data_IF_380598133501
#
_entry.id   IF_380598133501
#
_cell.length_a   1.000
_cell.length_b   1.000
_cell.length_c   1.000
_cell.angle_alpha   90.00
_cell.angle_beta   90.00
_cell.angle_gamma   90.00
#
_symmetry.space_group_name_H-M   'P 1'
#
loop_
_entity.id
_entity.type
_entity.pdbx_description
1 polymer ?
#
# COMPACT_ATOMS: atom_id res chain seq x y z
N UNK A 1 -25.86 -4.60 19.66
CA UNK A 1 -25.10 -3.37 19.28
C UNK A 1 -26.04 -2.15 18.33
N UNK A 2 -26.26 -1.15 18.61
CA UNK A 2 -26.94 -0.25 17.90
C UNK A 2 -26.40 0.34 16.97
N UNK A 3 -26.48 1.72 16.02
CA UNK A 3 -26.02 1.79 14.97
C UNK A 3 -24.87 3.02 15.41
N UNK A 4 -25.45 3.60 16.58
CA UNK A 4 -24.69 4.38 17.45
C UNK A 4 -23.27 4.12 17.84
N UNK A 5 -23.45 2.81 18.63
CA UNK A 5 -22.49 2.03 19.28
C UNK A 5 -21.89 1.12 18.27
N UNK A 6 -22.14 1.00 17.06
CA UNK A 6 -21.39 0.30 16.18
C UNK A 6 -20.47 1.20 15.56
N UNK A 7 -20.74 2.96 14.91
CA UNK A 7 -20.11 3.85 14.67
C UNK A 7 -18.77 4.09 15.23
N UNK A 8 -19.47 4.38 16.70
CA UNK A 8 -18.45 4.74 17.81
C UNK A 8 -17.28 3.69 17.55
N UNK A 9 -17.59 2.26 17.42
CA UNK A 9 -16.65 0.77 17.53
C UNK A 9 -15.59 1.62 16.49
N UNK A 10 -16.26 1.31 14.94
CA UNK A 10 -15.69 1.31 13.91
C UNK A 10 -14.72 3.33 14.34
N UNK A 11 -14.98 4.03 14.80
CA UNK A 11 -14.22 5.38 15.38
C UNK A 11 -12.74 5.01 16.18
N UNK A 12 -12.86 4.15 17.24
CA UNK A 12 -12.16 4.19 18.03
C UNK A 12 -11.03 2.52 16.91
N UNK A 13 -11.52 1.92 16.55
CA UNK A 13 -10.85 1.22 15.83
C UNK A 13 -9.75 2.10 14.75
N UNK A 14 -10.35 2.51 14.01
CA UNK A 14 -9.51 3.43 12.72
C UNK A 14 -8.75 4.31 13.55
N UNK A 15 -8.95 4.93 14.81
CA UNK A 15 -8.11 5.67 15.57
C UNK A 15 -6.93 4.66 15.84
N UNK A 16 -6.95 3.86 16.32
CA UNK A 16 -6.15 2.55 16.87
C UNK A 16 -5.39 2.43 15.46
N UNK A 17 -6.02 2.02 14.56
CA UNK A 17 -4.65 1.56 13.11
C UNK A 17 -4.52 3.26 12.83
N UNK A 18 -4.75 4.09 13.06
CA UNK A 18 -4.38 5.27 12.23
C UNK A 18 -2.82 5.87 13.45
N UNK A 19 -3.09 5.64 14.44
CA UNK A 19 -1.71 5.68 15.42
C UNK A 19 -0.73 4.82 15.45
N UNK A 20 -1.77 3.14 14.85
CA UNK A 20 -0.26 2.75 14.52
C UNK A 20 0.62 2.50 13.56
N UNK A 21 -0.05 3.14 11.94
CA UNK A 21 0.87 3.50 11.20
C UNK A 21 1.91 4.69 11.33
N UNK A 22 1.10 5.60 12.16
CA UNK A 22 1.72 7.22 12.54
C UNK A 22 3.20 6.94 13.37
N UNK A 23 3.00 6.22 14.33
CA UNK A 23 3.57 6.26 15.63
C UNK A 23 4.09 5.02 15.92
N UNK A 24 4.09 3.45 15.49
CA UNK A 24 4.46 2.38 15.71
C UNK A 24 3.53 1.71 17.33
N UNK A 25 3.91 0.90 17.76
CA UNK A 25 3.80 0.30 19.10
C UNK A 25 3.99 1.47 20.25
N UNK A 26 3.25 2.22 20.75
CA UNK A 26 3.79 2.98 22.07
C UNK A 26 3.65 2.46 22.82
N UNK A 27 3.76 2.43 24.42
CA UNK A 27 3.26 2.48 25.73
C UNK A 27 1.69 2.51 25.74
N UNK A 28 1.15 3.84 25.85
CA UNK A 28 -0.45 3.76 25.74
C UNK A 28 -1.20 2.66 24.59
N UNK A 29 -0.69 2.67 23.80
CA UNK A 29 -1.55 1.79 22.66
C UNK A 29 -1.09 0.18 23.11
N UNK A 30 0.21 0.09 23.10
CA UNK A 30 0.30 -1.33 24.02
C UNK A 30 -0.96 -2.13 24.99
N UNK A 31 -1.49 -0.95 25.72
CA UNK A 31 -2.67 -1.69 26.89
C UNK A 31 -3.77 -1.60 25.74
N UNK A 32 -4.40 -1.41 24.82
CA UNK A 32 -5.41 -1.09 23.70
C UNK A 32 -5.15 -2.55 23.01
N UNK A 33 -4.05 -2.54 22.32
CA UNK A 33 -3.56 -4.00 21.54
C UNK A 33 -3.54 -4.95 22.69
N UNK A 34 -3.64 -5.08 23.81
CA UNK A 34 -3.29 -6.05 24.35
C UNK A 34 -4.58 -6.87 24.96
N UNK A 35 -5.76 -5.78 24.48
CA UNK A 35 -7.00 -6.38 24.32
C UNK A 35 -7.69 -7.02 22.42
N UNK A 36 -6.65 -7.03 21.95
CA UNK A 36 -7.08 -7.47 20.62
C UNK A 36 -6.59 -8.49 20.38
N UNK A 37 -6.68 -10.16 20.88
CA UNK A 37 -5.93 -11.42 20.44
C UNK A 37 -5.28 -11.45 19.12
N UNK A 38 -5.97 -10.38 17.74
CA UNK A 38 -5.43 -10.60 16.50
C UNK A 38 -3.92 -9.77 16.46
N UNK A 39 -3.97 -8.91 17.14
CA UNK A 39 -2.73 -7.96 17.36
C UNK A 39 -1.92 -8.81 18.77
N UNK A 40 -2.42 -9.17 19.62
CA UNK A 40 -1.13 -9.18 21.05
C UNK A 40 -0.74 -10.99 21.04
N UNK A 41 -1.38 -11.34 19.83
CA UNK A 41 -0.73 -12.64 19.71
C UNK A 41 0.28 -12.69 18.86
N UNK A 42 0.64 -11.69 17.98
CA UNK A 42 1.98 -11.37 17.79
C UNK A 42 2.94 -10.97 18.20
N UNK A 43 3.10 -10.35 19.41
CA UNK A 43 3.82 -10.00 20.68
C UNK A 43 4.37 -10.35 21.75
N UNK A 44 5.57 -10.65 21.71
CA UNK A 44 6.27 -11.37 23.06
C UNK A 44 5.34 -10.71 24.11
N UNK A 45 5.48 -12.16 25.00
CA UNK A 45 4.75 -12.20 26.54
C UNK A 45 5.66 -12.60 27.89
N UNK A 46 5.83 -11.73 28.00
CA UNK A 46 5.83 -10.13 28.74
C UNK A 46 6.59 -9.24 27.92
N UNK A 47 5.77 -8.37 27.16
CA UNK A 47 6.32 -7.25 26.67
C UNK A 47 7.08 -6.47 27.24
N UNK A 48 8.32 -6.79 27.64
CA UNK A 48 9.29 -5.28 27.82
C UNK A 48 9.80 -4.05 27.20
N UNK A 49 10.10 -3.22 28.35
CA UNK A 49 10.63 -2.09 27.06
C UNK A 49 11.66 -2.05 26.07
N UNK A 50 13.01 -2.98 26.38
CA UNK A 50 13.42 -3.70 25.14
C UNK A 50 12.50 -3.97 24.09
N UNK A 51 11.65 -4.86 24.34
CA UNK A 51 10.76 -5.29 23.06
C UNK A 51 9.51 -3.91 22.30
N UNK A 52 9.35 -3.46 22.90
CA UNK A 52 8.82 -2.07 22.62
C UNK A 52 9.91 -1.11 21.79
N UNK A 53 10.86 -0.80 22.15
CA UNK A 53 12.28 -0.49 21.55
C UNK A 53 12.17 -0.99 20.14
N UNK A 54 12.45 -2.42 20.54
CA UNK A 54 12.71 -3.18 19.01
C UNK A 54 11.43 -2.56 17.80
N UNK A 55 10.16 -2.76 18.57
CA UNK A 55 9.14 -2.51 17.75
C UNK A 55 9.07 -1.57 16.62
N UNK A 56 8.98 -0.07 17.76
CA UNK A 56 9.62 1.20 17.29
C UNK A 56 10.57 1.21 16.35
N UNK A 57 11.64 0.54 16.71
CA UNK A 57 12.76 0.34 15.49
C UNK A 57 12.30 -0.09 14.19
N UNK A 58 11.90 -1.19 14.40
CA UNK A 58 10.83 -1.97 13.18
C UNK A 58 9.79 -1.09 12.78
N UNK A 59 8.90 -0.27 12.86
CA UNK A 59 8.11 0.69 12.51
C UNK A 59 9.13 2.06 12.05
N UNK A 60 9.80 2.41 12.55
CA UNK A 60 11.23 3.37 11.45
C UNK A 60 11.51 2.64 10.34
N UNK A 61 11.92 1.52 10.45
CA UNK A 61 12.52 1.09 9.14
C UNK A 61 11.80 0.47 8.31
N UNK A 62 10.64 0.12 8.70
CA UNK A 62 9.53 0.00 7.47
C UNK A 62 9.08 0.93 7.00
N UNK A 63 8.59 1.80 7.77
CA UNK A 63 7.59 3.27 6.93
C UNK A 63 8.08 4.66 6.93
N UNK A 64 9.59 4.79 7.55
CA UNK A 64 10.50 5.69 6.84
C UNK A 64 11.36 5.49 5.82
N UNK A 65 12.21 4.18 6.17
CA UNK A 65 13.13 3.68 4.76
C UNK A 65 12.40 2.92 4.13
N UNK A 66 11.82 2.03 4.04
CA UNK A 66 11.37 0.99 3.11
C UNK A 66 10.03 1.11 2.02
N UNK A 67 9.36 1.47 2.72
CA UNK A 67 7.99 1.40 2.41
C UNK A 67 7.04 2.66 2.69
N UNK A 68 7.38 3.68 2.62
CA UNK A 68 6.60 4.85 2.58
C UNK A 68 5.30 4.89 2.67
N UNK A 69 4.36 4.74 3.25
CA UNK A 69 2.60 4.56 3.18
C UNK A 69 2.14 6.24 2.67
N UNK A 70 2.39 6.19 1.64
CA UNK A 70 1.50 7.91 1.14
C UNK A 70 0.78 7.24 -0.64
N UNK A 71 -0.30 7.14 -0.58
CA UNK A 71 -1.52 7.10 -1.75
C UNK A 71 -0.03 7.52 -3.34
N UNK A 72 0.19 9.05 -3.16
CA UNK A 72 1.08 8.94 -4.01
C UNK A 72 1.94 8.25 -4.54
N UNK A 73 2.25 7.64 -4.00
CA UNK A 73 3.76 6.87 -4.08
C UNK A 73 3.09 5.29 -4.40
N UNK A 74 2.01 4.81 -4.78
CA UNK A 74 1.46 3.64 -5.17
C UNK A 74 0.75 4.33 -6.59
N UNK A 75 0.17 5.34 -6.18
CA UNK A 75 -0.46 5.68 -7.86
C UNK A 75 -0.42 6.99 -8.97
N UNK A 76 1.53 7.39 -8.45
CA UNK A 76 1.65 8.44 -9.22
C UNK A 76 3.16 7.75 -9.77
N UNK A 77 3.48 8.12 -11.11
CA UNK A 77 4.40 8.75 -11.42
C UNK A 77 5.37 9.78 -10.63
N UNK A 78 6.23 10.01 -10.20
CA UNK A 78 6.70 10.90 -9.51
C UNK A 78 6.86 12.48 -10.08
N UNK A 79 6.79 12.45 -11.80
CA UNK A 79 6.61 13.78 -12.22
C UNK A 79 6.06 14.82 -12.38
N UNK A 80 4.98 14.26 -11.88
CA UNK A 80 3.45 16.16 -12.20
C UNK A 80 2.48 15.51 -11.24
N UNK A 81 2.10 14.13 -10.95
CA UNK A 81 0.98 14.09 -10.14
C UNK A 81 0.84 14.05 -8.98
N UNK A 82 2.00 13.70 -7.97
CA UNK A 82 1.92 13.31 -6.97
C UNK A 82 0.77 14.65 -5.76
N UNK A 83 0.97 15.60 -6.67
CA UNK A 83 1.02 17.58 -5.68
C UNK A 83 -0.70 17.24 -6.17
N UNK A 84 -1.82 16.80 -7.25
CA UNK A 84 -3.22 16.79 -7.30
C UNK A 84 -3.75 15.35 -6.24
N UNK A 85 -2.80 14.25 -6.11
CA UNK A 85 -3.50 13.31 -5.50
C UNK A 85 -3.60 13.97 -3.28
N UNK A 86 -1.95 14.37 -2.86
CA UNK A 86 -2.18 14.86 -2.00
C UNK A 86 -3.28 16.00 -1.47
N UNK A 87 -3.46 17.14 -2.66
CA UNK A 87 -4.34 18.03 -2.82
C UNK A 87 -5.64 17.52 -2.65
N UNK A 88 -6.04 16.34 -3.26
CA UNK A 88 -7.43 16.09 -3.45
C UNK A 88 -7.53 15.95 -2.00
N UNK A 89 -7.27 14.97 -0.96
CA UNK A 89 -6.90 14.07 0.00
C UNK A 89 -7.53 15.69 1.12
N UNK A 90 -6.30 16.98 1.07
CA UNK A 90 -5.93 17.59 1.80
C UNK A 90 -7.56 18.40 1.49
N UNK A 91 -7.92 18.88 0.49
CA UNK A 91 -8.96 19.20 0.30
C UNK A 91 -10.81 18.64 1.00
N UNK A 92 -10.33 17.62 0.76
CA UNK A 92 -11.64 16.60 1.39
C UNK A 92 -11.84 17.21 2.73
N UNK A 93 -10.58 17.13 3.70
CA UNK A 93 -9.84 16.88 5.15
C UNK A 93 -10.79 18.58 5.12
N UNK A 94 -10.41 19.83 4.72
CA UNK A 94 -10.67 21.24 4.95
C UNK A 94 -12.76 21.09 4.54
N UNK A 95 -13.02 20.68 3.32
CA UNK A 95 -14.21 20.43 3.16
C UNK A 95 -15.16 19.87 4.04
N UNK A 96 -15.17 18.97 5.30
CA UNK A 96 -15.62 18.39 6.29
C UNK A 96 -15.10 18.77 7.42
N UNK A 97 -14.10 20.01 7.52
CA UNK A 97 -14.10 20.38 8.47
C UNK A 97 -13.18 19.69 9.66
N UNK A 98 -12.22 18.68 9.20
CA UNK A 98 -11.08 17.89 9.56
C UNK A 98 -9.94 18.68 9.91
N UNK A 99 -9.65 19.13 10.87
CA UNK A 99 -8.19 19.51 11.42
C UNK A 99 -7.26 18.86 12.15
N UNK A 100 -6.81 17.80 11.52
CA UNK A 100 -5.90 16.68 11.73
C UNK A 100 -4.19 18.05 11.81
N UNK A 101 -3.40 17.34 12.85
CA UNK A 101 -1.82 17.58 13.02
C UNK A 101 -1.07 16.63 11.53
N UNK A 102 -1.01 17.18 10.69
CA UNK A 102 -0.66 15.81 9.65
C UNK A 102 0.89 16.05 9.23
N UNK A 103 1.65 17.53 10.25
CA UNK A 103 3.06 17.26 10.25
C UNK A 103 4.00 17.04 9.18
N UNK A 104 3.55 16.66 7.62
CA UNK A 104 3.42 16.07 6.92
C UNK A 104 2.21 15.92 5.78
N UNK A 105 2.83 14.68 4.95
CA UNK A 105 1.77 14.67 4.12
C UNK A 105 -0.02 13.83 4.42
N UNK A 106 -0.62 14.88 3.81
CA UNK A 106 -1.74 14.13 3.89
C UNK A 106 -2.45 12.88 3.34
N UNK A 107 -1.81 12.46 2.44
CA UNK A 107 -1.88 11.38 1.91
C UNK A 107 -1.54 10.28 2.71
N UNK A 108 -0.84 10.75 3.84
CA UNK A 108 -0.20 9.36 4.30
C UNK A 108 -1.35 8.12 4.77
N UNK A 109 -1.33 7.20 5.00
CA UNK A 109 -2.31 6.07 5.75
C UNK A 109 -2.50 6.38 6.49
N UNK A 110 -2.09 6.86 7.58
CA UNK A 110 -2.30 6.92 9.02
C UNK A 110 -2.72 8.40 9.51
N UNK A 111 -3.03 9.16 8.22
CA UNK A 111 -3.76 10.18 8.14
C UNK A 111 -5.11 10.29 7.42
N UNK A 112 -4.95 9.42 6.55
CA UNK A 112 -6.23 8.99 5.64
C UNK A 112 -7.50 8.01 6.89
N UNK A 113 -6.45 6.96 7.24
CA UNK A 113 -7.37 6.47 8.71
C UNK A 113 -7.53 7.14 9.39
N UNK A 114 -7.33 8.49 10.19
CA UNK A 114 -7.54 9.22 11.06
C UNK A 114 -9.02 10.20 10.46
N UNK A 115 -8.92 10.70 9.55
CA UNK A 115 -10.10 10.75 8.74
C UNK A 115 -11.18 10.28 8.96
N UNK A 116 -11.19 8.99 8.33
CA UNK A 116 -12.10 7.91 8.67
C UNK A 116 -12.65 7.59 9.73
N UNK A 117 -11.93 7.60 10.57
CA UNK A 117 -12.13 7.73 12.12
C UNK A 117 -13.28 9.07 12.50
N UNK A 118 -12.45 10.11 12.60
CA UNK A 118 -13.11 11.24 12.29
C UNK A 118 -15.11 11.66 11.79
N UNK A 119 -15.17 10.56 10.66
CA UNK A 119 -16.72 10.99 10.27
C UNK A 119 -17.04 9.40 10.61
N UNK A 120 -16.58 8.45 10.97
CA UNK A 120 -17.30 7.30 11.98
C UNK A 120 -17.71 8.18 13.35
N UNK A 121 -16.75 9.02 13.74
CA UNK A 121 -17.44 9.41 15.32
C UNK A 121 -18.31 10.84 14.94
N UNK A 122 -18.50 11.15 13.88
CA UNK A 122 -19.84 12.39 13.45
C UNK A 122 -20.44 11.54 12.99
N UNK A 123 -20.76 10.39 12.43
CA UNK A 123 -21.96 9.54 12.18
C UNK A 123 -22.45 8.46 13.57
N UNK A 124 -21.39 8.34 14.55
CA UNK A 124 -22.27 7.96 16.31
C UNK A 124 -22.85 9.29 16.51
N UNK A 125 -22.29 10.31 17.22
CA UNK A 125 -23.01 11.41 17.40
C UNK A 125 -23.94 11.60 16.29
N UNK A 126 -24.53 11.54 15.54
CA UNK A 126 -25.61 11.82 14.55
C UNK A 126 -26.76 10.76 14.91
N UNK A 127 -26.42 9.36 14.79
CA UNK A 127 -27.08 8.42 15.32
C UNK A 127 -28.05 8.72 16.79
N UNK A 128 -26.37 9.22 17.69
CA UNK A 128 -27.23 9.51 19.19
C UNK A 128 -27.87 10.61 19.63
N UNK A 129 -27.96 11.23 18.57
CA UNK A 129 -28.93 12.85 18.55
C UNK A 129 -30.14 12.11 17.56
N UNK A 130 -30.34 11.12 17.25
CA UNK A 130 -31.30 11.06 15.74
C UNK A 130 -31.73 11.51 14.83
N UNK A 131 -30.68 12.31 14.51
CA UNK A 131 -30.35 13.07 12.84
C UNK A 131 -29.74 11.99 12.05
N UNK A 132 -31.08 11.04 11.49
CA UNK A 132 -30.76 10.45 10.89
C UNK A 132 -30.18 10.79 9.05
N UNK A 133 -30.60 11.78 8.61
CA UNK A 133 -30.49 12.26 7.72
C UNK A 133 -29.06 12.99 7.47
N UNK A 134 -28.55 13.44 8.88
CA UNK A 134 -27.02 13.98 9.14
C UNK A 134 -26.46 12.35 8.88
N UNK A 135 -26.60 11.42 9.79
CA UNK A 135 -26.03 10.20 9.60
C UNK A 135 -25.76 9.71 8.75
N UNK A 136 -26.73 9.89 7.66
CA UNK A 136 -27.23 8.92 6.27
C UNK A 136 -25.63 9.89 5.26
N UNK A 137 -25.97 11.18 5.41
CA UNK A 137 -25.32 12.11 4.62
C UNK A 137 -23.54 11.78 4.88
N UNK A 138 -22.90 11.87 6.44
CA UNK A 138 -21.96 11.26 6.81
C UNK A 138 -21.30 9.53 6.01
N UNK A 139 -22.38 8.86 6.40
CA UNK A 139 -22.41 7.98 5.63
C UNK A 139 -21.62 7.57 4.36
N UNK A 140 -22.60 8.56 3.32
CA UNK A 140 -22.20 8.94 2.31
C UNK A 140 -20.56 9.31 1.70
N UNK A 141 -20.43 10.23 2.71
CA UNK A 141 -19.04 11.15 2.93
C UNK A 141 -18.13 10.29 2.91
N UNK A 142 -18.75 8.70 3.65
CA UNK A 142 -17.57 7.81 4.39
C UNK A 142 -17.43 7.25 2.91
N UNK A 143 -18.07 6.70 2.37
CA UNK A 143 -18.13 5.87 1.34
C UNK A 143 -17.40 6.55 -0.12
N UNK A 144 -17.83 7.69 -0.21
CA UNK A 144 -17.18 8.36 -1.19
C UNK A 144 -15.55 8.80 -1.16
N UNK A 145 -15.41 9.12 0.06
CA UNK A 145 -13.49 9.18 0.74
C UNK A 145 -13.01 7.78 0.28
N UNK A 146 -13.66 6.65 0.84
CA UNK A 146 -12.77 5.25 0.90
C UNK A 146 -12.88 5.05 -0.56
N UNK A 147 -14.14 4.99 -1.37
CA UNK A 147 -14.03 4.87 -3.14
C UNK A 147 -12.46 5.64 -3.51
N UNK A 148 -12.82 6.75 -3.34
CA UNK A 148 -11.39 8.03 -4.55
C UNK A 148 -10.11 7.82 -3.90
N UNK A 149 -9.68 7.67 -2.66
CA UNK A 149 -8.65 7.30 -2.01
C UNK A 149 -8.54 5.65 -1.16
N UNK A 150 -8.33 5.82 -0.39
CA UNK A 150 -8.32 5.13 0.95
C UNK A 150 -8.08 3.23 0.27
N UNK A 151 -9.33 3.02 -0.09
CA UNK A 151 -9.49 1.65 -1.20
C UNK A 151 -8.75 1.50 -2.52
N UNK A 152 -8.32 2.36 -3.24
CA UNK A 152 -7.42 2.38 -4.18
C UNK A 152 -6.02 2.02 -4.17
N UNK A 153 -5.81 1.70 -2.79
CA UNK A 153 -4.08 1.59 -2.67
C UNK A 153 -3.83 1.03 -1.10
N UNK A 154 -5.05 0.37 -0.54
CA UNK A 154 -4.43 0.25 1.14
C UNK A 154 -4.45 -1.37 0.80
N UNK A 155 -4.54 -2.14 -0.12
CA UNK A 155 -4.31 -3.72 -0.20
C UNK A 155 -3.05 -3.51 -0.85
N UNK A 156 -2.76 -2.69 -2.12
CA UNK A 156 -1.03 -3.24 -2.49
C UNK A 156 0.24 -2.81 -1.11
N UNK A 157 -0.40 -2.01 -0.24
CA UNK A 157 -0.14 -1.70 0.41
C UNK A 157 0.43 -2.41 1.62
N UNK A 158 -0.68 -3.05 1.83
CA UNK A 158 -0.88 -4.21 2.74
C UNK A 158 0.25 -5.33 2.58
N UNK A 159 -0.22 -5.80 0.96
CA UNK A 159 0.54 -6.89 0.71
C UNK A 159 2.15 -6.34 0.45
N UNK A 160 2.76 -5.32 0.19
CA UNK A 160 4.01 -4.45 0.66
C UNK A 160 4.50 -4.76 1.98
N UNK A 161 3.88 -4.72 2.90
CA UNK A 161 3.63 -4.82 4.25
C UNK A 161 4.22 -6.39 4.37
N UNK A 162 3.43 -7.46 4.14
CA UNK A 162 3.40 -9.24 4.44
C UNK A 162 4.66 -8.90 4.14
N UNK A 163 5.04 -8.67 2.84
CA UNK A 163 6.32 -8.64 1.88
C UNK A 163 7.85 -8.36 2.88
N UNK A 164 7.87 -7.77 4.13
CA UNK A 164 8.98 -7.30 4.84
C UNK A 164 9.48 -7.84 6.11
N UNK A 165 8.00 -8.93 6.64
CA UNK A 165 8.51 -10.10 7.35
C UNK A 165 8.24 -9.62 9.24
N UNK A 166 7.72 -8.21 9.24
CA UNK A 166 7.36 -7.84 10.21
C UNK A 166 6.02 -8.77 10.71
N UNK A 167 5.98 -9.85 11.85
CA UNK A 167 4.87 -10.14 12.16
C UNK A 167 3.63 -9.25 12.56
N UNK A 168 4.11 -7.87 13.23
CA UNK A 168 2.99 -7.38 14.25
C UNK A 168 2.36 -6.61 13.24
N UNK A 169 3.16 -5.79 12.20
CA UNK A 169 2.75 -4.86 11.40
C UNK A 169 1.74 -5.79 9.93
N UNK A 170 2.28 -7.14 9.96
CA UNK A 170 1.26 -8.06 9.01
C UNK A 170 0.24 -8.27 9.71
N UNK A 171 0.02 -8.63 11.18
CA UNK A 171 -1.38 -8.53 11.87
C UNK A 171 -1.81 -7.11 11.37
N UNK A 172 -1.19 -5.97 11.68
CA UNK A 172 -1.96 -4.96 11.76
C UNK A 172 -2.73 -4.54 10.33
N UNK A 173 -2.14 -4.70 8.57
CA UNK A 173 -2.43 -4.50 7.49
C UNK A 173 -3.62 -5.78 7.79
N UNK A 174 -3.31 -6.85 7.63
CA UNK A 174 -4.56 -8.06 7.80
C UNK A 174 -5.67 -7.63 8.67
N UNK A 175 -5.63 -6.91 9.74
CA UNK A 175 -6.66 -6.63 10.59
C UNK A 175 -7.35 -5.40 9.81
N UNK A 176 -6.66 -4.40 9.43
CA UNK A 176 -6.91 -3.27 8.83
C UNK A 176 -8.10 -3.89 7.35
N UNK A 177 -7.59 -4.54 6.51
CA UNK A 177 -8.31 -5.20 5.55
C UNK A 177 -9.36 -5.41 5.63
N UNK A 178 -9.70 -7.01 6.86
CA UNK A 178 -11.00 -7.86 7.29
C UNK A 178 -11.83 -6.73 7.83
N UNK A 179 -11.17 -5.68 8.64
CA UNK A 179 -12.16 -4.63 9.37
C UNK A 179 -12.58 -3.29 8.46
N UNK A 180 -11.91 -3.25 7.61
CA UNK A 180 -12.41 -2.29 5.81
C UNK A 180 -13.48 -2.85 4.87
N UNK A 181 -13.17 -4.49 5.46
CA UNK A 181 -14.19 -5.71 4.07
C UNK A 181 -15.29 -5.33 5.18
N UNK A 182 -15.50 -5.27 6.43
CA UNK A 182 -16.64 -5.74 6.94
C UNK A 182 -17.22 -4.03 6.83
N UNK A 183 -16.58 -2.95 7.46
CA UNK A 183 -17.12 -1.64 7.35
C UNK A 183 -17.86 -0.93 5.77
N UNK A 184 -17.05 -1.69 4.72
CA UNK A 184 -17.56 -1.43 2.96
C UNK A 184 -18.77 -1.98 2.72
N UNK A 185 -18.76 -2.86 3.49
CA UNK A 185 -19.97 -4.18 3.04
C UNK A 185 -21.32 -3.47 3.57
N UNK A 186 -21.54 -2.85 4.65
CA UNK A 186 -22.70 -1.67 4.87
C UNK A 186 -22.66 -0.51 3.94
N UNK A 187 -21.30 0.31 3.82
CA UNK A 187 -21.65 1.76 3.01
C UNK A 187 -22.24 1.69 1.54
N UNK A 188 -23.05 2.87 0.98
CA UNK A 188 -23.28 3.22 0.24
C UNK A 188 -22.47 3.22 -1.27
N UNK A 189 -21.47 2.21 -1.21
CA UNK A 189 -20.33 1.83 -2.09
C UNK A 189 -21.02 1.71 -3.60
N UNK A 190 -21.00 2.12 -4.70
CA UNK A 190 -20.86 1.79 -6.01
C UNK A 190 -19.69 0.91 -6.28
N UNK A 191 -19.19 -0.48 -6.36
CA UNK A 191 -18.14 -1.11 -6.30
C UNK A 191 -18.14 -1.63 -8.13
N UNK A 192 -19.10 -1.08 -9.13
CA UNK A 192 -19.09 -0.99 -10.59
C UNK A 192 -17.85 -0.05 -11.28
N UNK A 193 -17.33 1.09 -10.15
CA UNK A 193 -17.13 2.07 -10.60
C UNK A 193 -15.55 2.66 -9.58
N UNK A 194 -14.80 1.90 -9.63
CA UNK A 194 -13.24 1.84 -9.30
C UNK A 194 -12.63 3.02 -9.97
N UNK A 195 -11.95 4.07 -9.27
CA UNK A 195 -11.00 5.39 -10.04
C UNK A 195 -10.26 4.12 -10.93
N UNK A 196 -9.97 4.22 -12.26
CA UNK A 196 -8.93 3.24 -12.95
C UNK A 196 -7.45 3.29 -12.43
N UNK A 197 -6.52 2.41 -12.24
CA UNK A 197 -5.11 3.51 -12.42
C UNK A 197 -4.70 3.85 -13.35
N UNK A 198 -3.45 4.72 -13.24
CA UNK A 198 -3.55 5.53 -14.37
C UNK A 198 -2.29 4.28 -15.60
N UNK A 199 -2.78 5.20 -17.09
CA UNK A 199 -2.31 4.02 -17.80
C UNK A 199 -0.60 4.14 -17.90
N UNK A 200 -0.04 2.94 -17.41
CA UNK A 200 1.72 2.69 -18.36
C UNK A 200 1.96 3.07 -19.44
N UNK A 201 3.14 4.24 -19.38
CA UNK A 201 3.72 4.61 -20.46
C UNK A 201 4.25 3.20 -21.70
N UNK A 202 3.92 3.64 -23.03
CA UNK A 202 4.54 2.14 -23.97
C UNK A 202 5.58 2.32 -24.21
N UNK A 203 6.96 1.60 -23.45
CA UNK A 203 8.10 2.34 -23.36
C UNK A 203 8.52 1.16 -24.05
N UNK A 204 8.16 0.19 -25.05
CA UNK A 204 8.24 -0.89 -26.00
C UNK A 204 8.58 -0.61 -27.24
N UNK A 205 7.69 0.60 -27.88
CA UNK A 205 6.91 1.35 -29.16
C UNK A 205 7.98 2.54 -28.90
N UNK A 206 9.01 2.73 -27.77
CA UNK A 206 9.23 3.84 -28.01
C UNK A 206 11.08 3.74 -28.43
N UNK A 207 11.54 4.08 -29.32
CA UNK A 207 12.74 3.63 -29.88
C UNK A 207 13.81 4.77 -28.77
N UNK A 208 13.60 5.42 -27.53
CA UNK A 208 14.27 6.62 -27.46
C UNK A 208 14.26 5.46 -25.88
N UNK A 209 13.91 4.31 -25.36
CA UNK A 209 13.64 4.34 -24.26
C UNK A 209 14.78 4.24 -23.71
N UNK A 210 15.36 3.93 -22.66
CA UNK A 210 16.64 3.58 -21.72
C UNK A 210 16.54 3.15 -20.61
N UNK A 211 17.27 2.09 -20.19
CA UNK A 211 17.50 1.54 -19.04
C UNK A 211 16.89 2.47 -17.74
N UNK A 212 16.93 3.63 -17.39
CA UNK A 212 16.78 4.50 -16.58
C UNK A 212 15.20 4.63 -16.58
N UNK A 213 14.36 4.65 -17.84
CA UNK A 213 12.74 4.59 -17.96
C UNK A 213 12.04 3.19 -17.35
N UNK A 214 12.94 1.88 -18.19
CA UNK A 214 12.51 0.95 -17.36
C UNK A 214 12.53 0.67 -16.50
N UNK A 215 13.52 1.05 -15.41
CA UNK A 215 13.61 1.08 -14.33
C UNK A 215 12.60 2.31 -13.53
N UNK A 216 12.14 3.20 -14.14
CA UNK A 216 11.42 4.12 -13.43
C UNK A 216 9.86 3.42 -13.41
N UNK A 217 9.43 2.88 -14.94
CA UNK A 217 8.45 2.24 -15.21
C UNK A 217 7.99 1.18 -14.11
N UNK A 218 9.20 0.01 -13.67
CA UNK A 218 9.41 -0.43 -12.55
C UNK A 218 9.16 -0.36 -10.90
N UNK A 219 9.17 0.45 -10.76
CA UNK A 219 9.16 1.16 -9.29
C UNK A 219 7.68 2.13 -8.78
N UNK A 220 7.08 2.15 -10.30
CA UNK A 220 5.85 2.55 -10.14
C UNK A 220 4.56 1.89 -9.76
N UNK A 221 4.29 1.39 -8.66
CA UNK A 221 3.40 0.39 -8.50
C UNK A 221 2.01 0.58 -9.14
N UNK A 222 1.25 1.47 -9.29
CA UNK A 222 0.36 1.84 -10.61
C UNK A 222 0.76 1.37 -11.94
N UNK A 223 1.87 1.39 -12.25
CA UNK A 223 2.41 0.67 -13.54
C UNK A 223 2.70 -0.83 -13.52
N UNK A 224 3.25 -1.60 -12.73
CA UNK A 224 3.22 -2.54 -12.84
C UNK A 224 2.74 -4.01 -11.63
N UNK A 225 1.86 -2.76 -10.87
CA UNK A 225 0.51 -4.21 -10.02
C UNK A 225 1.15 -4.45 -9.01
N UNK A 226 2.60 -3.91 -8.40
CA UNK A 226 3.48 -4.40 -7.55
C UNK A 226 4.34 -3.51 -6.48
N UNK A 227 4.88 -3.61 -5.63
CA UNK A 227 6.19 -2.77 -4.66
C UNK A 227 7.01 -3.45 -4.65
N UNK A 228 8.56 -2.46 -5.60
CA UNK A 228 9.78 -3.21 -4.93
C UNK A 228 10.31 -2.43 -4.17
N UNK A 229 10.77 -2.69 -2.64
CA UNK A 229 11.23 -1.80 -1.55
C UNK A 229 13.05 -2.51 -1.74
N UNK A 230 13.66 -1.43 -1.07
CA UNK A 230 14.36 -1.78 -1.33
C UNK A 230 15.59 -2.90 -0.81
N UNK A 231 14.72 -3.72 -0.15
CA UNK A 231 14.98 -5.05 0.27
C UNK A 231 14.63 -5.67 -0.89
N UNK A 232 13.56 -5.80 -1.69
CA UNK A 232 13.70 -6.79 -2.57
C UNK A 232 14.60 -6.24 -3.63
N UNK A 233 15.06 -5.25 -3.79
CA UNK A 233 16.33 -4.93 -4.99
C UNK A 233 17.95 -5.50 -4.16
N UNK A 234 18.32 -5.31 -2.82
CA UNK A 234 19.23 -5.84 -2.24
C UNK A 234 19.26 -7.52 -2.55
N UNK A 235 17.79 -7.59 -2.52
CA UNK A 235 18.16 -9.70 -2.36
C UNK A 235 18.04 -10.14 -3.84
N UNK A 236 17.53 -9.42 -4.68
CA UNK A 236 18.13 -9.58 -6.14
C UNK A 236 19.56 -9.48 -6.46
N UNK A 237 20.32 -8.66 -5.86
CA UNK A 237 21.51 -7.90 -6.16
C UNK A 237 22.49 -9.33 -5.39
N UNK A 238 21.91 -9.27 -4.40
CA UNK A 238 22.90 -10.42 -3.45
C UNK A 238 22.48 -12.03 -4.41
N UNK A 239 21.14 -12.18 -4.77
CA UNK A 239 21.15 -13.49 -5.76
C UNK A 239 21.57 -13.90 -6.41
N UNK A 240 21.84 -12.63 -7.16
CA UNK A 240 22.60 -12.79 -8.51
C UNK A 240 24.34 -12.39 -8.38
N UNK A 241 25.24 -12.32 -7.87
CA UNK A 241 26.00 -11.55 -7.16
C UNK A 241 26.75 -9.69 -8.01
N UNK A 242 25.42 -9.09 -8.02
CA UNK A 242 25.81 -8.18 -8.85
C UNK A 242 25.80 -6.53 -7.44
N UNK A 243 26.58 -5.95 -8.60
CA UNK A 243 26.92 -4.47 -7.56
C UNK A 243 25.20 -3.84 -7.31
N UNK A 244 24.73 -3.79 -6.04
CA UNK A 244 23.42 -3.34 -5.35
C UNK A 244 23.08 -2.25 -5.37
N UNK A 245 24.81 -1.45 -5.13
CA UNK A 245 24.40 -0.11 -4.91
C UNK A 245 23.88 0.48 -3.83
N UNK A 246 23.78 1.78 -3.84
CA UNK A 246 23.46 2.93 -2.59
C UNK A 246 22.13 4.19 -2.92
N UNK A 247 21.56 4.64 -2.01
CA UNK A 247 20.79 6.04 -2.30
C UNK A 247 19.58 5.25 -2.58
N UNK A 248 18.42 5.73 -3.27
CA UNK A 248 17.21 5.86 -3.64
C UNK A 248 17.06 4.33 -4.61
N UNK A 249 16.08 3.99 -4.22
CA UNK A 249 15.46 2.43 -4.77
C UNK A 249 16.03 2.82 -6.43
N UNK A 250 15.56 4.23 -7.32
CA UNK A 250 15.83 4.46 -8.43
C UNK A 250 16.78 4.37 -8.82
N UNK A 251 17.91 4.56 -8.19
CA UNK A 251 19.53 4.53 -8.33
C UNK A 251 20.12 2.73 -7.98
N UNK A 252 19.75 2.08 -6.85
CA UNK A 252 19.67 0.76 -7.06
C UNK A 252 19.05 -0.13 -7.94
N UNK A 253 17.92 0.48 -8.87
CA UNK A 253 17.34 -0.52 -9.70
C UNK A 253 18.34 -0.44 -11.15
N UNK A 254 18.14 0.61 -11.14
CA UNK A 254 19.29 1.00 -12.58
C UNK A 254 20.55 0.60 -12.54
N UNK A 255 21.03 0.66 -11.69
CA UNK A 255 22.80 -0.32 -11.19
C UNK A 255 22.74 -1.80 -11.23
N UNK A 256 20.83 -2.02 -10.97
CA UNK A 256 21.17 -3.70 -10.91
C UNK A 256 20.88 -4.03 -12.66
N UNK A 257 19.91 -3.41 -13.16
CA UNK A 257 19.87 -3.63 -14.38
C UNK A 257 21.21 -3.41 -15.41
N UNK A 258 21.72 -2.12 -14.80
CA UNK A 258 23.44 -1.94 -15.99
C UNK A 258 24.26 -3.33 -15.34
N UNK A 259 24.38 -3.71 -14.46
CA UNK A 259 25.19 -4.54 -13.89
C UNK A 259 24.79 -6.00 -14.26
N UNK A 260 23.27 -6.22 -14.45
CA UNK A 260 23.07 -7.50 -15.13
C UNK A 260 23.13 -7.44 -16.28
N UNK A 261 23.10 -6.24 -17.46
CA UNK A 261 23.83 -6.38 -18.92
C UNK A 261 25.12 -6.35 -18.93
N UNK A 262 26.48 -6.11 -17.60
CA UNK A 262 27.32 -6.09 -17.90
C UNK A 262 28.39 -7.37 -17.75
N UNK A 263 27.82 -8.34 -17.03
CA UNK A 263 27.72 -9.20 -15.89
C UNK A 263 27.20 -10.63 -16.79
N UNK A 264 25.84 -9.86 -17.61
CA UNK A 264 25.36 -11.38 -18.32
C UNK A 264 24.55 -12.18 -17.94
N UNK A 265 23.87 -11.43 -17.10
CA UNK A 265 22.94 -11.67 -15.79
C UNK A 265 21.29 -11.14 -16.43
N UNK A 266 21.34 -10.73 -17.43
CA UNK A 266 19.93 -9.87 -17.62
C UNK A 266 18.62 -11.16 -17.94
N UNK A 267 18.59 -12.15 -18.15
CA UNK A 267 17.60 -12.97 -18.34
C UNK A 267 17.52 -13.49 -16.78
N UNK A 268 18.69 -13.98 -15.76
CA UNK A 268 18.15 -14.20 -14.46
C UNK A 268 17.70 -13.14 -13.70
N UNK A 269 18.49 -11.84 -13.64
CA UNK A 269 17.66 -10.87 -13.35
C UNK A 269 15.94 -11.01 -13.63
N UNK A 270 15.92 -10.77 -14.96
CA UNK A 270 14.28 -10.53 -15.42
C UNK A 270 13.25 -12.13 -14.69
N UNK A 271 13.83 -12.87 -14.70
CA UNK A 271 13.41 -13.87 -14.28
C UNK A 271 13.22 -13.88 -12.27
N UNK A 272 14.25 -12.78 -11.90
CA UNK A 272 13.90 -13.01 -10.31
C UNK A 272 12.78 -11.79 -9.97
N UNK A 273 12.69 -11.03 -11.28
CA UNK A 273 11.78 -10.22 -11.16
C UNK A 273 9.97 -10.26 -11.84
N UNK A 274 9.88 -11.81 -12.51
CA UNK A 274 9.00 -12.07 -13.24
C UNK A 274 8.08 -13.15 -11.49
N UNK A 275 9.35 -13.77 -11.50
CA UNK A 275 8.77 -14.34 -9.69
C UNK A 275 8.34 -13.92 -8.95
N UNK A 276 9.38 -12.40 -8.52
CA UNK A 276 8.48 -11.36 -7.92
C UNK A 276 6.96 -11.28 -7.97
N UNK A 277 6.84 -10.77 -9.60
CA UNK A 277 5.27 -10.81 -10.07
C UNK A 277 4.23 -11.47 -9.88
N UNK A 278 5.34 -13.03 -10.59
CA UNK A 278 4.04 -14.33 -9.33
C UNK A 278 3.84 -14.22 -8.41
N UNK A 279 4.78 -13.86 -7.26
CA UNK A 279 4.27 -13.81 -6.12
C UNK A 279 2.99 -12.83 -5.29
N UNK A 280 3.04 -11.69 -5.96
CA UNK A 280 2.41 -10.79 -5.75
C UNK A 280 0.86 -11.11 -6.68
N UNK A 281 0.74 -12.04 -7.65
CA UNK A 281 -0.40 -12.69 -8.39
C UNK A 281 -0.99 -13.68 -7.42
N UNK A 282 -0.51 -14.48 -7.25
CA UNK A 282 -0.66 -15.62 -5.49
C UNK A 282 -1.68 -14.46 -4.37
N UNK A 283 -1.04 -13.20 -3.57
CA UNK A 283 -1.26 -12.70 -2.76
C UNK A 283 -2.74 -11.94 -2.92
N UNK A 284 -2.42 -11.56 -4.27
CA UNK A 284 -4.09 -10.90 -4.60
C UNK A 284 -5.02 -11.77 -5.32
N UNK A 285 -5.05 -13.03 -5.44
CA UNK A 285 -5.65 -13.74 -5.64
C UNK A 285 -6.54 -14.55 -4.34
N UNK A 286 -5.27 -14.54 -3.16
CA UNK A 286 -5.73 -15.16 -2.18
C UNK A 286 -6.92 -13.96 -1.46
N UNK A 287 -6.09 -12.84 -1.23
CA UNK A 287 -7.42 -11.82 -0.98
C UNK A 287 -8.51 -11.10 -1.84
N UNK A 288 -8.35 -11.78 -2.78
CA UNK A 288 -10.05 -11.48 -3.48
C UNK A 288 -10.49 -12.42 -3.29
N UNK A 289 -10.39 -14.03 -2.89
CA UNK A 289 -11.25 -14.76 -2.22
C UNK A 289 -11.36 -14.93 -0.91
N UNK A 290 -10.73 -14.21 0.03
CA UNK A 290 -11.27 -13.50 1.80
C UNK A 290 -11.76 -12.74 1.80
N UNK A 291 -11.90 -11.68 1.34
CA UNK A 291 -12.67 -10.66 0.98
C UNK A 291 -13.60 -10.18 -0.42
N UNK A 292 -14.43 -10.63 -0.13
CA UNK A 292 -15.16 -9.80 -1.80
C UNK A 292 -16.01 -8.55 -1.80
N UNK A 293 -15.51 -8.08 -0.69
CA UNK A 293 -16.37 -6.67 -0.74
C UNK A 293 -15.08 -5.55 -0.95
N UNK A 294 -13.81 -6.14 -1.24
CA UNK A 294 -12.68 -5.42 -2.04
C UNK A 294 -12.30 -5.85 -3.30
N UNK A 295 -12.80 -6.89 -3.52
CA UNK A 295 -12.93 -7.62 -5.28
C UNK A 295 -12.22 -6.57 -5.96
N UNK A 296 -13.30 -5.36 -6.14
CA UNK A 296 -13.49 -4.84 -7.58
C UNK A 296 -12.38 -3.94 -7.35
N UNK A 297 -11.66 -3.71 -6.07
CA UNK A 297 -10.52 -2.78 -6.08
C UNK A 297 -9.25 -3.54 -5.83
N UNK A 298 -9.00 -4.74 -6.09
CA UNK A 298 -8.07 -5.43 -6.38
C UNK A 298 -7.97 -5.95 -7.61
N UNK A 299 -8.86 -6.31 -8.25
CA UNK A 299 -8.90 -6.37 -9.62
C UNK A 299 -8.21 -5.85 -10.84
N UNK A 300 -7.87 -4.17 -10.62
CA UNK A 300 -6.91 -3.52 -11.68
C UNK A 300 -6.00 -3.67 -10.92
N UNK A 301 -5.42 -4.19 -10.25
CA UNK A 301 -3.80 -4.32 -9.54
C UNK A 301 -3.36 -5.74 -10.14
N UNK A 302 -4.34 -6.34 -9.86
CA UNK A 302 -4.22 -7.77 -10.78
C UNK A 302 -3.89 -8.00 -11.80
N UNK A 303 -4.57 -7.21 -12.92
CA UNK A 303 -4.43 -7.21 -14.24
C UNK A 303 -3.12 -6.30 -14.36
N UNK A 304 -2.93 -5.12 -13.96
CA UNK A 304 -1.89 -4.18 -14.10
C UNK A 304 -0.42 -5.39 -13.65
N UNK A 305 -0.15 -6.13 -13.01
CA UNK A 305 0.47 -7.41 -12.72
C UNK A 305 0.51 -7.97 -14.12
N UNK A 306 -0.25 -8.13 -14.26
CA UNK A 306 -0.59 -9.37 -15.52
C UNK A 306 0.13 -8.83 -16.53
N UNK A 307 -0.04 -7.94 -17.26
CA UNK A 307 0.28 -6.73 -17.89
C UNK A 307 1.92 -6.33 -17.73
N UNK A 308 2.18 -6.32 -16.26
CA UNK A 308 3.90 -6.30 -15.90
C UNK A 308 4.68 -7.72 -16.55
N UNK A 309 3.80 -8.81 -16.12
CA UNK A 309 4.43 -9.99 -16.64
C UNK A 309 4.88 -10.05 -18.21
N UNK A 310 3.67 -9.87 -18.64
CA UNK A 310 4.09 -9.97 -20.37
C UNK A 310 4.74 -9.15 -20.80
N UNK A 311 5.11 -7.64 -19.98
CA UNK A 311 6.12 -6.65 -20.33
C UNK A 311 7.74 -7.51 -20.02
N UNK A 312 7.82 -8.07 -18.60
CA UNK A 312 9.11 -8.80 -18.48
C UNK A 312 9.05 -10.16 -19.65
N UNK A 313 8.22 -10.70 -19.65
CA UNK A 313 8.96 -11.63 -21.02
C UNK A 313 8.93 -11.18 -22.49
N UNK A 314 8.62 -9.95 -22.89
CA UNK A 314 9.35 -9.04 -24.03
C UNK A 314 10.25 -8.80 -23.66
N UNK A 315 11.07 -8.44 -22.91
CA UNK A 315 12.35 -7.52 -22.15
C UNK A 315 13.51 -9.14 -22.09
N UNK A 316 12.71 -9.67 -21.54
CA UNK A 316 13.57 -11.66 -21.90
C UNK A 316 13.95 -11.73 -23.18
N UNK A 317 12.78 -11.78 -24.23
CA UNK A 317 12.87 -12.45 -25.48
C UNK A 317 13.15 -11.54 -26.43
N UNK A 318 13.67 -9.88 -25.67
CA UNK A 318 14.51 -9.07 -26.87
C UNK A 318 15.57 -9.98 -26.42
N UNK A 319 16.46 -9.38 -25.58
CA UNK A 319 17.26 -9.75 -25.27
C UNK A 319 17.59 -11.59 -25.68
N UNK A 320 17.16 -12.44 -25.85
CA UNK A 320 17.81 -13.58 -26.30
C UNK A 320 17.83 -13.19 -28.12
N UNK A 321 16.92 -12.94 -28.31
CA UNK A 321 17.31 -12.57 -30.15
C UNK A 321 18.51 -11.55 -30.35
N UNK A 322 19.23 -10.65 -29.02
CA UNK A 322 20.69 -9.70 -29.53
C UNK A 322 21.55 -10.49 -29.31
N UNK A 323 21.38 -11.83 -28.39
CA UNK A 323 23.05 -12.02 -28.38
C UNK A 323 22.73 -13.08 -29.42
N UNK A 324 23.85 -13.00 -30.12
CA UNK A 324 24.48 -13.67 -32.05
C UNK A 324 24.41 -15.35 -30.80
N UNK A 325 23.47 -16.31 -31.88
CA UNK A 325 24.06 -17.36 -31.64
C UNK A 325 25.71 -17.60 -31.93
N UNK A 326 26.22 -18.29 -31.50
CA UNK A 326 27.78 -18.94 -31.58
C UNK A 326 27.96 -19.45 -32.69
#
# INVERSE_FOLDING_TARGET
MNQAELAQARHRTYALLSRLFLQGLTAELAEVVAQLPVLSDTLPKPLAPAQLEALQASHYTLFSLNLLPYETLFLTDERELGHETTQSVARLYLETGYRGDWGGSADHVGHELAFVAFLCGAEADAWQDGQLGIAEQVRQKLADFLQAHLLRWVVPLALAIHQQGDAFFTAVSTFLLDFLADHTAVLPLDPSSPLPLPTPPDLLADPQTRLKDIARYMLVPAYTGMVLTKESLHRFGRALDLPRGFGTRRQMLVTLLEGAGQYDQWLALMALLAQESARWGVQYEDWHGRVPTLAPYIAPWQNRRDQHQTFLAHLQAHAQAVTPAD
#
